data_IF_733671650222
#
_entry.id   IF_733671650222
#
_cell.length_a   1.000
_cell.length_b   1.000
_cell.length_c   1.000
_cell.angle_alpha   90.00
_cell.angle_beta   90.00
_cell.angle_gamma   90.00
#
_symmetry.space_group_name_H-M   'P 1'
#
loop_
_entity.id
_entity.type
_entity.pdbx_description
1 polymer ?
#
# COMPACT_ATOMS: atom_id res chain seq x y z
N UNK A 1 1.56 -0.28 -13.16
CA UNK A 1 1.11 -1.29 -12.48
C UNK A 1 -0.17 -1.63 -12.56
N UNK A 2 -0.98 -0.70 -11.81
CA UNK A 2 -2.33 -0.68 -12.08
C UNK A 2 -3.96 -0.87 -13.15
N UNK A 3 -2.79 -0.45 -14.23
CA UNK A 3 -3.34 -1.02 -15.63
C UNK A 3 -2.88 -2.76 -16.13
N UNK A 4 -1.73 -2.74 -16.08
CA UNK A 4 -1.61 -3.97 -16.16
C UNK A 4 -2.47 -5.41 -15.31
N UNK A 5 -2.37 -5.00 -14.23
CA UNK A 5 -3.09 -5.59 -13.21
C UNK A 5 -4.60 -5.67 -13.21
N UNK A 6 -4.98 -4.77 -14.29
CA UNK A 6 -6.58 -4.63 -14.47
C UNK A 6 -6.62 -5.57 -15.75
N UNK A 7 -5.74 -4.85 -16.88
CA UNK A 7 -5.91 -5.99 -17.99
C UNK A 7 -5.69 -7.47 -17.46
N UNK A 8 -4.83 -7.67 -16.70
CA UNK A 8 -4.65 -9.05 -16.68
C UNK A 8 -5.89 -9.89 -15.90
N UNK A 9 -6.70 -9.30 -14.89
CA UNK A 9 -7.81 -9.67 -13.92
C UNK A 9 -9.02 -9.30 -14.68
N UNK A 10 -8.78 -8.55 -16.16
CA UNK A 10 -10.46 -8.42 -16.78
C UNK A 10 -11.34 -7.44 -16.27
N UNK A 11 -10.27 -6.99 -15.63
CA UNK A 11 -11.44 -5.54 -14.68
C UNK A 11 -11.65 -4.40 -15.56
N UNK A 12 -12.07 -3.41 -14.92
CA UNK A 12 -12.44 -2.03 -15.57
C UNK A 12 -11.26 -1.26 -15.46
N UNK A 13 -10.82 -0.91 -15.89
CA UNK A 13 -9.57 0.30 -16.21
C UNK A 13 -9.19 1.27 -14.73
N UNK A 14 -10.15 1.54 -14.33
CA UNK A 14 -10.41 2.85 -13.38
C UNK A 14 -10.27 2.28 -12.09
N UNK A 15 -10.31 0.40 -11.67
CA UNK A 15 -10.39 -0.05 -10.27
C UNK A 15 -9.30 -0.05 -9.45
N UNK A 16 -8.51 0.50 -8.35
CA UNK A 16 -7.51 0.80 -7.84
C UNK A 16 -7.47 -0.76 -7.02
N UNK A 17 -5.71 -0.49 -7.12
CA UNK A 17 -5.03 -1.30 -6.49
C UNK A 17 -5.09 -0.87 -4.83
N UNK A 18 -4.63 -1.87 -3.84
CA UNK A 18 -4.24 -1.85 -2.31
C UNK A 18 -2.94 -2.00 -2.10
N UNK A 19 -2.01 -1.46 -1.29
CA UNK A 19 -0.92 -1.60 -1.17
C UNK A 19 -1.07 -2.65 0.31
N UNK A 20 -0.12 -3.54 0.33
CA UNK A 20 0.41 -3.96 1.87
C UNK A 20 1.24 -3.39 2.08
N UNK A 21 1.49 -2.98 3.39
CA UNK A 21 2.50 -2.46 4.10
C UNK A 21 3.02 -2.72 5.42
N UNK A 22 4.46 -3.00 5.42
CA UNK A 22 4.68 -3.49 6.68
C UNK A 22 4.80 -2.47 8.02
N UNK A 23 4.65 -2.81 8.83
CA UNK A 23 4.01 -2.30 10.31
C UNK A 23 5.11 -1.07 10.45
N UNK A 24 6.48 -1.20 9.84
CA UNK A 24 7.48 -0.47 10.03
C UNK A 24 7.73 0.99 8.85
N UNK A 25 7.19 0.80 7.81
CA UNK A 25 7.06 1.50 6.57
C UNK A 25 5.95 2.69 6.83
N UNK A 26 4.88 2.28 7.81
CA UNK A 26 3.53 2.86 7.94
C UNK A 26 3.76 4.39 7.82
N UNK A 27 5.23 5.06 9.34
CA UNK A 27 4.88 5.86 9.35
C UNK A 27 5.84 7.19 8.24
N UNK A 28 6.40 6.48 7.55
CA UNK A 28 7.58 7.13 6.16
C UNK A 28 6.04 6.98 5.23
N UNK A 29 5.38 6.11 5.35
CA UNK A 29 4.31 6.47 4.03
C UNK A 29 3.28 7.69 4.50
N UNK A 30 2.76 7.50 6.31
CA UNK A 30 1.69 8.41 6.31
C UNK A 30 1.48 9.55 6.95
N UNK A 31 2.93 9.49 7.88
CA UNK A 31 3.70 10.67 8.49
C UNK A 31 2.91 10.24 10.19
N UNK A 32 2.63 9.42 10.44
CA UNK A 32 1.97 8.29 11.47
C UNK A 32 1.72 7.03 11.52
N UNK A 33 1.52 6.57 12.05
CA UNK A 33 1.42 4.50 12.63
C UNK A 33 -0.07 4.63 12.44
N UNK A 34 -0.60 4.22 11.05
CA UNK A 34 -2.05 3.64 10.63
C UNK A 34 -2.25 2.35 10.65
N UNK A 35 -2.56 1.97 11.71
CA UNK A 35 -2.65 -0.04 11.15
C UNK A 35 -4.25 -0.10 10.30
N UNK A 36 -4.08 -0.87 9.61
CA UNK A 36 -5.35 -1.89 9.13
C UNK A 36 -5.18 -2.69 8.30
N UNK A 37 -5.41 -3.79 9.44
CA UNK A 37 -5.29 -5.71 9.03
C UNK A 37 -6.63 -5.55 8.12
N UNK A 38 -7.10 -5.24 8.25
CA UNK A 38 -9.04 -5.28 7.35
C UNK A 38 -8.83 -4.31 6.42
N UNK A 39 -7.86 -3.53 5.78
CA UNK A 39 -8.44 -2.36 4.64
C UNK A 39 -9.38 -1.52 4.94
N UNK A 40 -9.54 -1.18 6.18
CA UNK A 40 -10.52 -0.15 6.85
C UNK A 40 -10.44 1.31 6.37
N UNK A 41 -8.81 1.50 5.97
CA UNK A 41 -8.43 2.89 6.04
C UNK A 41 -7.92 2.84 5.05
N UNK A 42 -7.71 4.34 4.82
CA UNK A 42 -6.87 5.42 3.61
C UNK A 42 -6.63 6.70 4.00
N UNK A 43 -5.38 6.40 4.74
CA UNK A 43 -4.76 7.61 4.99
C UNK A 43 -4.50 8.27 3.76
N UNK A 44 -3.83 9.82 4.33
CA UNK A 44 -3.15 10.53 3.13
C UNK A 44 -1.90 10.26 3.04
N UNK A 45 -1.18 9.61 1.94
CA UNK A 45 -0.14 9.73 1.42
C UNK A 45 0.90 10.83 1.87
N UNK A 46 2.61 10.94 2.38
CA UNK A 46 3.49 11.91 2.08
C UNK A 46 3.43 11.74 0.68
N UNK A 47 3.81 13.10 0.30
CA UNK A 47 3.76 13.70 -1.06
C UNK A 47 5.00 12.99 -1.81
N UNK A 48 6.48 12.77 -1.15
CA UNK A 48 7.54 12.07 -1.40
C UNK A 48 7.12 10.63 -1.91
N UNK A 49 6.37 10.33 -1.32
CA UNK A 49 6.29 8.54 -1.35
C UNK A 49 4.95 8.99 -2.41
N UNK A 50 3.98 9.76 -2.53
CA UNK A 50 3.10 9.30 -3.58
C UNK A 50 3.97 9.81 -5.27
N UNK A 51 4.91 10.55 -5.11
CA UNK A 51 5.93 10.70 -6.25
C UNK A 51 6.63 9.62 -6.50
N UNK A 52 7.41 9.13 -5.90
CA UNK A 52 8.13 7.72 -5.44
C UNK A 52 7.25 6.31 -5.83
N UNK A 53 5.87 6.45 -5.42
CA UNK A 53 5.10 5.09 -5.87
C UNK A 53 3.26 5.71 -6.16
N UNK A 54 3.53 5.80 -7.34
CA UNK A 54 2.29 6.77 -7.73
C UNK A 54 0.75 5.77 -7.79
N UNK A 55 1.50 4.33 -8.22
CA UNK A 55 0.96 3.33 -8.17
C UNK A 55 -0.08 2.94 -7.22
N UNK A 56 0.35 3.51 -6.13
CA UNK A 56 -0.60 3.25 -4.72
C UNK A 56 -1.68 4.12 -4.34
N UNK A 57 -1.62 5.19 -4.87
CA UNK A 57 -2.42 5.96 -4.34
C UNK A 57 -3.53 6.04 -5.23
N UNK A 58 -4.92 6.85 -4.26
CA UNK A 58 -5.71 7.26 -5.16
C UNK A 58 -5.54 8.70 -5.70
N UNK A 59 -6.37 8.91 -6.73
CA UNK A 59 -6.59 10.28 -7.38
C UNK A 59 -6.67 11.29 -5.96
N UNK A 60 -6.93 11.34 -4.94
CA UNK A 60 -6.96 12.44 -4.03
C UNK A 60 -6.12 12.42 -3.00
N UNK A 61 -4.87 11.61 -3.11
CA UNK A 61 -3.56 11.12 -2.15
C UNK A 61 -3.98 10.76 -1.26
N UNK A 62 -4.76 9.60 -0.83
CA UNK A 62 -4.88 8.42 -0.18
C UNK A 62 -4.33 7.55 -0.62
N UNK A 63 -4.20 6.16 0.79
CA UNK A 63 -4.17 5.11 -0.26
C UNK A 63 -5.26 4.23 1.08
N UNK A 64 -6.09 3.31 0.31
CA UNK A 64 -6.16 1.98 1.46
C UNK A 64 -5.50 1.16 1.74
N UNK A 65 -5.14 0.72 2.81
CA UNK A 65 -3.59 0.00 3.12
C UNK A 65 -3.82 -1.05 3.62
N UNK A 66 -3.13 -2.00 3.49
CA UNK A 66 -3.37 -3.48 4.46
C UNK A 66 -2.08 -3.49 5.44
N UNK A 67 -2.14 -2.99 6.55
CA UNK A 67 -0.76 -3.37 7.49
C UNK A 67 -0.68 -4.46 7.86
N UNK A 68 0.48 -4.85 7.53
CA UNK A 68 1.62 -6.58 8.02
C UNK A 68 1.89 -6.34 9.19
N UNK A 69 2.28 -6.86 10.15
CA UNK A 69 3.05 -7.16 11.10
C UNK A 69 3.63 -8.67 10.88
N UNK A 70 5.19 -8.82 11.54
CA UNK A 70 5.28 -10.23 11.62
C UNK A 70 4.56 -11.28 12.09
N UNK A 71 3.52 -10.85 12.99
CA UNK A 71 2.92 -11.66 13.99
C UNK A 71 1.79 -11.85 13.45
N UNK A 72 1.27 -11.36 12.26
CA UNK A 72 -0.16 -11.56 11.09
C UNK A 72 0.25 -12.45 10.30
N UNK A 73 1.25 -12.19 9.66
CA UNK A 73 1.88 -12.97 8.74
C UNK A 73 3.23 -12.91 7.84
N UNK A 74 4.02 -13.83 8.64
CA UNK A 74 5.71 -13.44 8.92
C UNK A 74 6.10 -13.74 7.41
N UNK A 75 5.56 -14.92 6.50
CA UNK A 75 6.06 -14.60 5.17
C UNK A 75 5.79 -13.76 4.39
N UNK A 76 4.86 -12.92 4.42
CA UNK A 76 4.57 -11.52 4.17
C UNK A 76 4.91 -10.23 4.55
N UNK A 77 5.05 -10.39 5.78
CA UNK A 77 6.20 -9.45 6.24
C UNK A 77 7.33 -9.57 6.03
N UNK A 78 8.36 -10.26 5.90
CA UNK A 78 9.55 -11.04 5.54
C UNK A 78 9.32 -10.11 3.82
N UNK A 79 9.07 -10.64 3.22
CA UNK A 79 8.65 -10.12 1.66
C UNK A 79 8.53 -8.82 1.86
N UNK A 80 7.99 -8.00 2.40
CA UNK A 80 7.67 -6.99 2.36
C UNK A 80 9.09 -5.97 2.61
N UNK A 81 9.98 -6.54 3.83
CA UNK A 81 10.68 -6.21 4.46
C UNK A 81 12.15 -6.08 3.38
N UNK A 82 11.82 -7.62 2.70
CA UNK A 82 12.94 -7.63 1.33
C UNK A 82 13.14 -6.88 0.38
N UNK A 83 12.05 -6.44 -0.02
CA UNK A 83 11.44 -5.77 -1.14
C UNK A 83 11.92 -4.20 -1.10
N UNK A 84 12.55 -3.79 0.03
CA UNK A 84 13.01 -2.03 0.27
C UNK A 84 11.95 -1.65 -0.43
N UNK A 85 10.27 -1.89 0.07
CA UNK A 85 9.08 -0.94 -0.32
C UNK A 85 9.04 0.15 0.83
N UNK A 86 10.30 1.40 1.02
CA UNK A 86 9.50 3.12 1.20
C UNK A 86 10.68 3.29 0.69
#
# INVERSE_FOLDING_TARGET
>A
MRDRMNRLKFRQWYRPVTPMIADEALEQVFGRKVKSTTMSMAPRVLEDIRKKFPALVHLDGTARQQSVSESDEPFVHALLLAGQCV
#
